data_IF_071198764306
#
_entry.id   IF_071198764306
#
_cell.length_a   1.000
_cell.length_b   1.000
_cell.length_c   1.000
_cell.angle_alpha   90.00
_cell.angle_beta   90.00
_cell.angle_gamma   90.00
#
_symmetry.space_group_name_H-M   'P 1'
#
loop_
_entity.id
_entity.type
_entity.pdbx_description
1 polymer ?
#
# COMPACT_ATOMS: atom_id res chain seq x y z
N UNK A 1 -7.18 -20.06 4.11
CA UNK A 1 -6.26 -20.92 3.13
C UNK A 1 -5.77 -22.29 2.99
N UNK A 2 -4.78 -22.71 4.24
CA UNK A 2 -4.46 -23.70 4.63
C UNK A 2 -5.67 -24.69 4.56
N UNK A 3 -6.70 -24.46 5.66
CA UNK A 3 -7.21 -25.90 5.31
C UNK A 3 -8.31 -26.28 4.00
N UNK A 4 -8.54 -24.98 3.22
CA UNK A 4 -9.09 -25.67 1.77
C UNK A 4 -7.88 -26.30 1.04
N UNK A 5 -6.75 -25.82 0.76
CA UNK A 5 -6.23 -26.52 0.17
C UNK A 5 -5.23 -27.97 0.86
N UNK A 6 -5.41 -28.33 2.05
CA UNK A 6 -5.48 -29.74 2.58
C UNK A 6 -6.57 -30.41 2.29
N UNK A 7 -7.80 -29.90 2.36
CA UNK A 7 -9.33 -30.72 1.80
C UNK A 7 -9.22 -30.94 0.31
N UNK A 8 -9.18 -29.75 -0.33
CA UNK A 8 -8.51 -30.24 -1.97
C UNK A 8 -7.49 -31.11 -2.13
N UNK A 9 -6.59 -31.25 -1.46
CA UNK A 9 -5.60 -32.60 -2.21
C UNK A 9 -5.78 -33.71 -1.56
N UNK A 10 -6.72 -33.77 -0.48
CA UNK A 10 -7.31 -34.90 0.16
C UNK A 10 -8.10 -35.71 -0.63
N UNK A 11 -9.25 -34.82 -0.99
CA UNK A 11 -10.51 -35.20 -2.02
C UNK A 11 -9.79 -35.49 -3.09
N UNK A 12 -8.55 -34.90 -3.64
CA UNK A 12 -8.00 -34.90 -4.76
C UNK A 12 -7.25 -36.62 -4.94
N UNK A 13 -6.94 -37.01 -3.69
CA UNK A 13 -5.92 -37.87 -3.49
C UNK A 13 -6.86 -39.49 -2.95
N UNK A 14 -7.62 -39.40 -2.87
CA UNK A 14 -9.02 -40.26 -2.88
C UNK A 14 -9.98 -40.36 -4.08
N UNK A 15 -9.79 -39.65 -4.42
CA UNK A 15 -10.06 -39.75 -6.11
C UNK A 15 -8.98 -40.39 -7.31
N UNK A 16 -7.65 -40.20 -6.58
CA UNK A 16 -7.24 -40.80 -7.67
C UNK A 16 -6.97 -42.49 -7.07
N UNK A 17 -6.63 -42.81 -5.75
CA UNK A 17 -6.80 -44.07 -5.16
C UNK A 17 -8.17 -44.72 -5.60
N UNK A 18 -9.71 -44.47 -5.64
CA UNK A 18 -10.66 -44.89 -6.33
C UNK A 18 -10.38 -45.39 -7.72
N UNK A 19 -10.00 -44.44 -8.54
CA UNK A 19 -9.64 -44.68 -9.98
C UNK A 19 -8.76 -45.66 -9.92
N UNK A 20 -7.74 -45.71 -9.73
CA UNK A 20 -6.84 -46.67 -9.16
C UNK A 20 -6.93 -48.11 -9.19
N UNK A 21 -7.82 -47.98 -7.95
CA UNK A 21 -8.35 -49.06 -7.42
C UNK A 21 -9.31 -50.01 -8.50
N UNK A 22 -9.95 -49.37 -9.13
CA UNK A 22 -10.66 -49.40 -10.48
C UNK A 22 -9.81 -50.09 -11.52
N UNK A 23 -9.11 -49.56 -11.95
CA UNK A 23 -7.87 -49.93 -13.01
C UNK A 23 -7.28 -51.02 -12.37
N UNK A 24 -6.75 -51.15 -11.05
CA UNK A 24 -6.51 -52.49 -10.33
C UNK A 24 -7.07 -53.59 -10.76
N UNK A 25 -7.93 -53.74 -10.07
CA UNK A 25 -9.76 -54.23 -9.90
C UNK A 25 -10.02 -54.93 -11.58
N UNK A 26 -9.88 -54.12 -12.50
CA UNK A 26 -10.73 -54.61 -13.77
C UNK A 26 -9.47 -54.81 -14.75
N UNK A 27 -8.09 -54.21 -14.51
CA UNK A 27 -7.18 -54.53 -15.81
C UNK A 27 -5.91 -55.38 -15.48
N UNK A 28 -5.53 -55.27 -14.08
CA UNK A 28 -4.18 -56.01 -13.35
C UNK A 28 -4.31 -57.11 -12.97
N UNK A 29 -5.52 -57.15 -11.73
CA UNK A 29 -6.19 -58.71 -11.66
C UNK A 29 -6.03 -60.15 -12.55
N UNK A 30 -6.90 -59.51 -13.58
CA UNK A 30 -7.04 -60.59 -14.57
C UNK A 30 -5.64 -61.27 -15.25
N UNK A 31 -4.70 -60.30 -14.99
CA UNK A 31 -3.12 -60.99 -15.80
C UNK A 31 -2.86 -61.59 -14.79
N UNK A 32 -3.11 -62.42 -13.68
CA UNK A 32 -2.30 -63.32 -12.62
C UNK A 32 -1.42 -63.06 -11.76
N UNK A 33 -1.47 -61.85 -11.89
CA UNK A 33 -0.41 -61.01 -10.30
C UNK A 33 -1.16 -61.00 -9.68
N UNK A 34 0.30 -61.57 -8.57
CA UNK A 34 -0.02 -61.22 -7.04
C UNK A 34 -0.45 -60.47 -6.61
N UNK A 35 -1.68 -60.43 -5.49
CA UNK A 35 -2.66 -59.29 -4.82
C UNK A 35 -1.55 -58.36 -4.08
N UNK A 36 -0.15 -58.64 -3.70
CA UNK A 36 0.40 -57.80 -2.90
C UNK A 36 1.06 -56.66 -4.16
N UNK A 37 1.57 -57.33 -4.95
CA UNK A 37 2.51 -56.83 -6.48
C UNK A 37 0.72 -55.84 -6.64
N UNK A 38 0.13 -56.01 -7.00
CA UNK A 38 -0.78 -55.48 -7.84
C UNK A 38 -0.93 -54.32 -6.79
N UNK A 39 -1.13 -54.49 -5.32
CA UNK A 39 -1.70 -53.36 -4.65
C UNK A 39 -0.37 -52.54 -4.11
N UNK A 40 0.81 -52.64 -4.53
CA UNK A 40 1.76 -52.01 -4.54
C UNK A 40 1.50 -51.16 -5.80
N UNK A 41 1.51 -51.87 -6.72
CA UNK A 41 1.29 -51.28 -8.20
C UNK A 41 0.47 -50.25 -8.18
N UNK A 42 -0.48 -50.31 -8.26
CA UNK A 42 -2.00 -49.33 -7.62
C UNK A 42 -1.10 -48.14 -6.97
N UNK A 43 -0.96 -48.17 -5.49
CA UNK A 43 0.02 -47.27 -4.86
C UNK A 43 0.96 -46.85 -5.18
N UNK A 44 1.44 -47.29 -6.01
CA UNK A 44 3.20 -46.58 -6.95
C UNK A 44 2.93 -45.51 -8.28
N UNK A 45 1.78 -46.20 -8.82
CA UNK A 45 0.85 -45.43 -9.89
C UNK A 45 -0.19 -44.37 -9.32
N UNK A 46 -0.43 -44.02 -8.39
CA UNK A 46 -1.05 -43.38 -7.67
C UNK A 46 -0.30 -42.15 -7.37
N UNK A 47 0.43 -42.18 -6.70
CA UNK A 47 2.04 -41.46 -5.76
C UNK A 47 2.62 -41.13 -7.29
N UNK A 48 2.57 -41.73 -8.49
CA UNK A 48 3.26 -40.97 -9.55
C UNK A 48 2.34 -40.09 -10.02
N UNK A 49 0.93 -40.38 -10.08
CA UNK A 49 -0.02 -39.23 -10.66
C UNK A 49 0.10 -38.35 -9.76
N UNK A 50 -0.29 -38.28 -8.66
CA UNK A 50 -0.56 -37.29 -7.33
C UNK A 50 0.44 -36.27 -6.80
N UNK A 51 2.07 -37.02 -7.18
CA UNK A 51 2.77 -36.30 -6.85
C UNK A 51 2.85 -34.73 -7.86
N UNK A 52 3.01 -34.91 -8.73
CA UNK A 52 2.35 -33.99 -9.97
C UNK A 52 1.27 -32.75 -10.07
N UNK A 53 0.33 -33.39 -9.44
CA UNK A 53 -0.83 -32.65 -9.34
C UNK A 53 -1.17 -31.96 -8.24
N UNK A 54 -0.21 -32.30 -7.18
CA UNK A 54 -0.27 -31.77 -5.94
C UNK A 54 0.57 -30.43 -5.97
N UNK A 55 2.21 -30.63 -6.16
CA UNK A 55 2.86 -30.05 -6.81
C UNK A 55 2.39 -28.76 -7.42
N UNK A 56 1.88 -28.67 -8.53
CA UNK A 56 0.62 -27.72 -8.96
C UNK A 56 -0.15 -26.94 -8.13
N UNK A 57 -0.97 -27.87 -7.99
CA UNK A 57 -1.96 -26.83 -6.44
C UNK A 57 -1.27 -26.23 -5.52
N UNK A 58 -0.34 -27.21 -5.08
CA UNK A 58 0.42 -26.21 -4.10
C UNK A 58 1.67 -24.74 -4.45
N UNK A 59 2.30 -25.06 -5.37
CA UNK A 59 2.79 -23.95 -6.48
C UNK A 59 1.92 -23.00 -6.52
N UNK A 60 0.46 -23.30 -7.05
CA UNK A 60 -0.30 -22.12 -7.34
C UNK A 60 -0.93 -21.28 -6.00
N UNK A 61 -0.77 -22.26 -5.20
CA UNK A 61 -1.71 -21.65 -4.07
C UNK A 61 -0.24 -20.81 -3.16
N UNK A 62 1.35 -21.32 -3.07
CA UNK A 62 1.91 -20.24 -2.87
C UNK A 62 2.59 -18.93 -3.61
N UNK A 63 2.34 -19.04 -5.01
CA UNK A 63 2.03 -17.91 -5.59
C UNK A 63 1.27 -16.75 -5.36
N UNK A 64 -0.25 -17.28 -4.89
CA UNK A 64 -1.16 -16.74 -4.93
C UNK A 64 -0.63 -15.91 -3.22
N UNK A 65 -0.31 -16.64 -2.45
CA UNK A 65 0.48 -16.24 -1.28
C UNK A 65 1.21 -14.88 -1.16
N UNK A 66 2.01 -15.47 -1.76
CA UNK A 66 2.91 -14.49 -2.00
C UNK A 66 2.93 -13.43 -2.34
N UNK A 67 1.84 -12.98 -3.62
CA UNK A 67 1.53 -11.92 -4.29
C UNK A 67 0.34 -11.38 -2.99
N UNK A 68 0.03 -11.78 -2.47
CA UNK A 68 -0.55 -11.20 -1.01
C UNK A 68 0.33 -10.45 -0.11
N UNK A 69 1.36 -11.44 0.32
CA UNK A 69 2.20 -10.73 1.24
C UNK A 69 3.62 -9.66 0.75
N UNK A 70 3.68 -9.91 -1.05
CA UNK A 70 4.39 -8.67 -1.50
C UNK A 70 3.18 -7.42 -1.65
N UNK A 71 1.82 -7.44 -1.80
CA UNK A 71 1.11 -6.33 -2.27
C UNK A 71 0.81 -5.65 -0.30
N UNK A 72 0.87 -6.65 0.42
CA UNK A 72 0.59 -6.15 1.75
C UNK A 72 2.26 -5.67 2.56
N UNK A 73 3.35 -6.22 2.28
CA UNK A 73 4.42 -5.30 1.98
C UNK A 73 4.71 -4.31 1.42
N UNK A 74 4.26 -4.17 0.38
CA UNK A 74 4.24 -2.73 -0.85
C UNK A 74 3.62 -1.44 0.30
N UNK A 75 2.03 -1.93 1.03
CA UNK A 75 1.24 -1.18 1.31
C UNK A 75 1.68 -1.06 2.59
N UNK A 76 2.28 -1.30 3.62
CA UNK A 76 3.29 -0.92 4.71
C UNK A 76 4.37 0.42 4.64
N UNK A 77 5.11 -0.07 3.11
CA UNK A 77 5.64 0.61 2.93
C UNK A 77 5.17 1.85 2.53
N UNK A 78 4.11 2.02 1.43
CA UNK A 78 3.26 3.04 1.40
C UNK A 78 2.65 3.88 2.58
N UNK A 79 2.10 3.71 3.65
CA UNK A 79 1.65 4.08 4.51
C UNK A 79 2.80 4.69 5.25
N UNK A 80 3.82 3.93 5.72
CA UNK A 80 5.44 4.44 6.23
C UNK A 80 5.25 6.21 5.07
N UNK A 81 6.03 5.75 4.01
CA UNK A 81 6.40 6.84 3.00
C UNK A 81 4.77 8.43 3.33
N UNK A 82 3.75 7.82 3.23
CA UNK A 82 2.53 8.88 3.52
C UNK A 82 2.45 9.32 4.99
N UNK A 83 2.95 8.84 6.26
CA UNK A 83 3.04 9.40 7.17
C UNK A 83 4.61 10.27 7.89
N UNK A 84 5.29 10.25 7.34
CA UNK A 84 6.56 10.39 7.29
C UNK A 84 6.63 11.93 6.14
N UNK A 85 5.87 11.75 5.25
CA UNK A 85 5.24 13.19 4.22
C UNK A 85 4.24 13.88 4.87
N UNK A 86 3.01 13.37 5.65
CA UNK A 86 2.41 13.98 6.56
C UNK A 86 3.28 14.66 8.20
N UNK A 87 4.21 14.25 8.25
CA UNK A 87 4.86 14.95 9.73
C UNK A 87 5.69 15.69 8.61
N UNK A 88 6.25 15.53 7.85
CA UNK A 88 6.79 16.80 7.39
C UNK A 88 6.34 18.18 6.83
N UNK A 89 5.06 17.91 5.70
CA UNK A 89 4.44 19.41 5.49
C UNK A 89 3.64 20.02 6.91
N UNK A 90 2.96 18.84 7.81
CA UNK A 90 2.82 19.32 9.00
C UNK A 90 3.69 20.05 9.88
N UNK A 91 5.46 20.19 9.81
CA UNK A 91 5.82 20.68 10.55
C UNK A 91 5.95 22.15 10.12
N UNK A 92 5.99 21.93 8.49
CA UNK A 92 6.18 23.70 7.38
C UNK A 92 4.45 24.00 8.35
N UNK A 93 3.42 23.62 7.88
CA UNK A 93 2.12 24.00 8.09
C UNK A 93 2.25 24.99 10.04
N UNK A 94 2.71 23.78 10.60
CA UNK A 94 2.79 24.35 11.77
C UNK A 94 3.36 25.73 12.29
N UNK A 95 4.46 25.85 11.52
CA UNK A 95 5.57 26.70 11.98
C UNK A 95 4.71 28.18 11.17
N UNK A 96 4.38 28.07 9.96
CA UNK A 96 4.00 29.37 8.70
C UNK A 96 2.62 29.51 9.90
N UNK A 97 2.03 28.80 10.53
CA UNK A 97 -0.04 28.82 10.60
C UNK A 97 -0.10 28.87 12.10
N UNK A 98 0.49 28.01 13.28
CA UNK A 98 0.02 28.14 14.31
C UNK A 98 1.20 28.04 15.25
N UNK A 99 1.95 28.58 14.85
CA UNK A 99 3.32 28.93 15.97
C UNK A 99 3.67 30.43 15.88
N UNK A 100 4.26 30.88 17.15
CA UNK A 100 4.46 32.12 17.60
C UNK A 100 5.46 32.63 15.96
N UNK A 101 6.17 31.82 15.47
CA UNK A 101 6.98 32.33 13.83
C UNK A 101 5.98 32.01 12.79
N UNK A 102 4.73 32.30 12.78
CA UNK A 102 4.02 32.79 11.41
C UNK A 102 3.98 33.96 11.86
N UNK A 103 4.24 35.41 12.15
CA UNK A 103 4.39 36.71 12.05
C UNK A 103 5.61 36.95 10.99
N UNK A 104 6.57 36.18 10.62
CA UNK A 104 7.55 35.74 9.99
C UNK A 104 7.41 35.46 8.20
N UNK A 105 6.06 35.06 8.08
CA UNK A 105 5.51 34.70 7.00
C UNK A 105 4.59 35.72 6.30
N UNK A 106 4.11 36.21 7.04
CA UNK A 106 2.88 37.95 6.83
C UNK A 106 3.90 38.62 5.56
N UNK A 107 3.36 38.64 4.62
CA UNK A 107 3.93 39.65 3.58
C UNK A 107 4.34 41.00 3.71
N UNK A 108 3.18 41.37 4.50
CA UNK A 108 3.14 42.54 4.52
C UNK A 108 3.60 42.96 5.42
N UNK A 109 5.01 41.88 6.69
CA UNK A 109 5.36 42.46 7.49
C UNK A 109 7.04 42.24 7.30
N UNK A 110 7.55 43.30 7.68
CA UNK A 110 8.94 43.69 6.99
C UNK A 110 9.95 42.69 7.65
N UNK A 111 9.69 41.82 8.97
CA UNK A 111 10.30 40.51 9.29
C UNK A 111 11.12 39.86 8.25
N UNK A 112 12.36 39.63 8.51
CA UNK A 112 12.76 38.54 7.39
C UNK A 112 12.77 37.10 8.05
N UNK A 113 12.76 35.94 7.45
CA UNK A 113 12.23 34.92 8.06
C UNK A 113 13.99 34.27 8.26
N UNK A 114 14.59 33.76 9.58
CA UNK A 114 15.42 33.62 9.96
C UNK A 114 16.24 32.40 9.60
N UNK A 115 17.00 32.75 8.86
CA UNK A 115 18.08 31.91 8.24
C UNK A 115 17.52 30.43 8.67
N UNK A 116 18.23 29.87 9.91
CA UNK A 116 17.84 28.64 10.57
C UNK A 116 16.74 28.15 10.46
N UNK A 117 16.10 28.98 10.67
CA UNK A 117 14.39 28.59 10.10
C UNK A 117 13.66 28.21 8.68
N UNK A 118 14.48 29.39 7.99
CA UNK A 118 14.38 28.76 6.47
C UNK A 118 15.10 27.12 6.09
N UNK A 119 16.32 27.75 6.90
CA UNK A 119 17.36 26.05 6.48
C UNK A 119 16.21 24.64 6.73
N UNK A 120 15.42 24.69 7.78
CA UNK A 120 14.26 23.94 8.62
C UNK A 120 13.64 23.65 7.76
N UNK A 121 13.01 24.56 7.08
CA UNK A 121 11.77 24.76 6.24
C UNK A 121 12.06 23.90 4.94
N UNK A 122 13.46 24.48 4.25
CA UNK A 122 14.07 23.24 3.21
C UNK A 122 14.51 22.14 3.16
N UNK A 123 14.96 22.19 4.39
CA UNK A 123 15.58 20.29 4.99
C UNK A 123 13.44 19.48 4.80
N UNK A 124 12.52 20.33 6.12
CA UNK A 124 11.52 19.42 5.53
C UNK A 124 10.82 19.25 4.73
N UNK A 125 10.69 20.51 3.69
CA UNK A 125 10.54 20.36 1.95
C UNK A 125 10.56 20.04 1.25
N UNK A 126 12.38 18.80 1.50
CA UNK A 126 12.85 18.20 0.83
C UNK A 126 12.58 16.66 1.39
N UNK A 127 12.21 16.50 2.75
CA UNK A 127 11.80 15.35 3.15
C UNK A 127 10.40 15.36 2.45
N UNK A 128 9.66 16.21 2.63
CA UNK A 128 8.35 15.61 2.30
C UNK A 128 8.15 15.36 0.16
N UNK A 129 8.92 16.13 -0.37
CA UNK A 129 8.77 16.14 -1.92
C UNK A 129 9.42 14.45 -2.34
N UNK A 130 10.46 13.85 -1.64
CA UNK A 130 10.64 12.68 -1.92
C UNK A 130 9.99 11.69 -1.30
N UNK A 131 9.41 11.74 0.08
CA UNK A 131 8.19 10.58 0.43
C UNK A 131 7.21 10.85 -0.05
N UNK A 132 6.37 11.79 -0.52
CA UNK A 132 5.05 11.93 -1.43
C UNK A 132 5.61 11.12 -2.62
N UNK A 133 6.75 11.40 -3.62
CA UNK A 133 6.88 10.89 -4.57
C UNK A 133 7.03 8.88 -4.42
N UNK A 134 7.61 8.46 -3.47
CA UNK A 134 7.74 7.91 -3.22
C UNK A 134 6.31 6.69 -3.05
N UNK A 135 5.57 7.30 -1.79
CA UNK A 135 4.25 7.02 -1.45
C UNK A 135 3.74 7.00 -3.17
N UNK A 136 3.44 7.88 -3.87
CA UNK A 136 2.86 7.43 -4.99
C UNK A 136 3.30 6.76 -5.88
N UNK A 137 4.38 6.25 -6.30
CA UNK A 137 4.90 5.30 -6.91
C UNK A 137 4.86 3.73 -5.98
N UNK A 138 5.04 3.86 -4.98
CA UNK A 138 4.41 2.27 -4.28
C UNK A 138 2.97 2.03 -4.08
N UNK A 139 2.09 3.33 -3.88
CA UNK A 139 0.55 2.99 -3.72
C UNK A 139 0.01 2.53 -5.24
N UNK A 140 0.39 2.92 -5.89
CA UNK A 140 -0.12 2.81 -7.42
C UNK A 140 0.33 1.44 -8.02
N UNK A 141 1.26 0.90 -7.48
CA UNK A 141 1.78 -0.71 -7.96
C UNK A 141 0.60 -1.65 -6.96
N UNK A 142 0.28 -1.35 -5.80
CA UNK A 142 -0.89 -1.73 -5.01
C UNK A 142 -2.19 -1.82 -5.07
N UNK A 143 -2.71 -0.73 -5.93
CA UNK A 143 -3.94 -0.22 -5.99
C UNK A 143 -4.97 -0.53 -7.13
N UNK A 144 -5.54 -1.23 -7.48
CA UNK A 144 -5.96 -1.73 -8.40
C UNK A 144 -7.07 -0.44 -8.97
N UNK A 145 -7.20 -0.32 -10.07
CA UNK A 145 -7.52 1.12 -10.74
C UNK A 145 -8.64 1.65 -10.27
N UNK A 146 -10.16 0.83 -10.16
CA UNK A 146 -10.82 1.55 -9.20
C UNK A 146 -10.98 1.90 -7.71
N UNK A 147 -9.80 1.56 -7.10
CA UNK A 147 -9.50 1.80 -5.63
C UNK A 147 -8.38 2.76 -5.50
N UNK A 148 -8.28 3.15 -6.80
CA UNK A 148 -7.20 4.59 -6.67
C UNK A 148 -7.97 6.07 -6.56
N UNK A 149 -8.94 6.08 -6.50
CA UNK A 149 -9.86 7.01 -6.38
C UNK A 149 -9.76 7.70 -4.88
N UNK A 150 -9.68 7.30 -3.67
CA UNK A 150 -9.28 7.77 -2.44
C UNK A 150 -7.72 7.61 -2.58
N UNK A 151 -6.80 7.41 -3.24
CA UNK A 151 -5.38 7.44 -3.23
C UNK A 151 -4.97 8.94 -4.04
N UNK A 152 -6.06 9.06 -5.27
CA UNK A 152 -6.06 10.05 -6.26
C UNK A 152 -6.54 11.27 -5.72
N UNK A 153 -7.21 11.61 -4.68
CA UNK A 153 -7.44 12.48 -4.34
C UNK A 153 -7.11 13.01 -2.81
N UNK A 154 -6.15 12.10 -2.07
CA UNK A 154 -5.22 12.32 -0.96
C UNK A 154 -4.00 12.87 -2.18
N UNK A 155 -3.51 12.60 -2.69
CA UNK A 155 -2.79 13.12 -3.19
C UNK A 155 -2.46 14.25 -3.71
N UNK A 156 -3.81 14.89 -4.31
CA UNK A 156 -3.94 15.82 -4.96
C UNK A 156 -4.01 16.78 -4.14
N UNK A 157 -5.00 16.54 -2.56
CA UNK A 157 -5.30 17.57 -1.82
C UNK A 157 -3.52 17.67 -0.92
N UNK A 158 -2.33 16.39 -0.91
CA UNK A 158 -1.18 16.79 -0.51
C UNK A 158 -0.52 17.27 -1.04
N UNK A 159 -0.65 17.52 -2.55
CA UNK A 159 0.29 18.94 -3.56
C UNK A 159 -0.37 20.09 -3.70
N UNK A 160 -1.44 20.08 -3.16
CA UNK A 160 -2.24 21.46 -2.91
C UNK A 160 -2.06 22.51 -1.97
N UNK A 161 -2.27 21.51 -0.66
CA UNK A 161 -0.87 22.18 0.22
C UNK A 161 0.33 22.88 0.04
N UNK A 162 1.38 21.73 -0.68
CA UNK A 162 2.37 21.97 -0.79
C UNK A 162 2.57 23.19 -1.83
N UNK A 163 1.36 23.52 -2.60
CA UNK A 163 1.62 24.35 -3.47
C UNK A 163 1.49 25.92 -2.82
N UNK A 164 0.03 25.74 -1.67
CA UNK A 164 0.22 27.45 -1.32
C UNK A 164 1.25 27.42 -0.37
N UNK A 165 1.85 26.39 0.58
CA UNK A 165 2.82 26.84 1.61
C UNK A 165 4.23 26.84 0.35
N UNK A 166 4.41 26.49 -0.39
CA UNK A 166 5.47 27.18 -1.93
C UNK A 166 4.91 28.40 -2.11
N UNK A 167 3.63 28.86 -2.14
CA UNK A 167 3.33 30.44 -2.54
C UNK A 167 3.51 30.97 -1.53
N UNK A 168 3.53 30.61 -0.47
CA UNK A 168 3.48 31.64 0.51
C UNK A 168 5.18 32.25 1.04
N UNK A 169 5.91 30.76 0.79
CA UNK A 169 7.61 31.44 1.03
C UNK A 169 8.16 32.49 -0.37
N UNK A 170 7.31 32.04 -1.58
CA UNK A 170 7.83 32.21 -2.66
C UNK A 170 7.58 34.23 -2.40
N UNK A 171 6.05 34.04 -2.01
CA UNK A 171 5.77 35.63 -2.03
C UNK A 171 6.38 36.17 -0.91
N UNK A 172 6.91 35.55 0.38
CA UNK A 172 8.02 36.25 1.40
C UNK A 172 9.29 36.75 0.74
N UNK A 173 9.68 35.66 0.13
CA UNK A 173 11.15 35.89 -0.58
C UNK A 173 11.24 37.14 -1.50
N UNK A 174 10.29 37.27 -2.30
CA UNK A 174 10.25 37.91 -3.51
C UNK A 174 9.37 39.41 -2.61
N UNK A 175 9.26 39.71 -1.80
CA UNK A 175 8.78 40.85 -0.96
C UNK A 175 7.61 41.17 -1.69
N UNK A 176 6.58 40.80 -2.40
CA UNK A 176 5.86 41.27 -2.98
C UNK A 176 4.69 41.71 -2.15
N UNK A 177 4.54 43.51 -2.76
CA UNK A 177 3.48 43.96 -2.32
C UNK A 177 2.17 43.09 -2.50
N UNK A 178 1.21 42.54 -1.09
CA UNK A 178 0.21 42.08 -1.38
C UNK A 178 -0.87 42.97 -0.98
N UNK A 179 -2.09 42.99 -1.76
CA UNK A 179 -2.98 43.54 -0.51
C UNK A 179 -3.31 42.77 0.64
N UNK A 180 -3.39 43.73 1.72
CA UNK A 180 -3.87 42.85 2.81
C UNK A 180 -5.47 41.96 3.02
N UNK A 181 -6.12 42.24 2.21
CA UNK A 181 -8.10 41.93 2.50
C UNK A 181 -7.59 40.43 1.75
N UNK A 182 -7.19 40.68 0.55
CA UNK A 182 -7.07 39.71 -0.12
C UNK A 182 -6.11 38.16 0.10
N UNK A 183 -5.35 38.25 0.77
CA UNK A 183 -3.78 37.23 1.81
C UNK A 183 -4.55 37.27 2.80
N UNK A 184 -5.24 38.08 3.71
CA UNK A 184 -6.51 37.24 4.97
C UNK A 184 -7.53 36.71 4.65
N UNK A 185 -7.83 36.77 3.65
CA UNK A 185 -8.93 35.80 2.65
C UNK A 185 -8.48 34.62 2.35
N UNK A 186 -6.81 34.20 2.16
CA UNK A 186 -6.48 32.91 1.31
C UNK A 186 -5.63 32.37 2.48
N UNK A 187 -5.06 33.00 3.52
CA UNK A 187 -4.45 32.83 4.30
C UNK A 187 -5.29 31.37 5.42
N UNK A 188 -6.64 31.76 5.60
CA UNK A 188 -7.25 30.84 6.57
C UNK A 188 -7.41 29.66 5.73
N UNK A 189 -7.29 29.25 4.23
CA UNK A 189 -7.85 28.57 3.52
C UNK A 189 -6.86 26.86 3.72
N UNK A 190 -5.82 27.88 4.31
CA UNK A 190 -4.39 26.43 4.72
C UNK A 190 -5.00 25.57 6.06
N UNK A 191 -5.50 26.40 7.29
CA UNK A 191 -6.30 25.58 8.13
C UNK A 191 -7.55 24.70 7.58
N UNK A 192 -8.58 24.64 6.79
CA UNK A 192 -9.43 24.14 6.40
C UNK A 192 -8.83 23.16 5.33
N UNK A 193 -7.71 23.20 4.43
CA UNK A 193 -7.05 22.15 3.42
C UNK A 193 -6.27 21.28 4.75
N UNK A 194 -5.52 21.85 5.56
CA UNK A 194 -4.98 20.80 6.54
C UNK A 194 -5.89 19.23 7.31
N UNK A 195 -7.22 20.08 7.68
CA UNK A 195 -8.26 19.10 8.72
C UNK A 195 -8.72 18.20 7.75
N UNK A 196 -8.86 18.75 6.39
CA UNK A 196 -9.45 17.75 5.42
C UNK A 196 -8.64 16.90 4.55
N UNK A 197 -7.35 17.22 4.61
CA UNK A 197 -6.23 16.47 5.10
C UNK A 197 -6.34 15.28 5.94
N UNK A 198 -6.48 15.33 7.03
CA UNK A 198 -6.31 14.32 8.11
C UNK A 198 -7.71 13.42 8.19
N UNK A 199 -8.34 13.95 7.64
CA UNK A 199 -9.93 13.33 7.43
C UNK A 199 -9.26 12.11 6.04
N UNK A 200 -9.23 13.29 5.27
CA UNK A 200 -8.47 11.77 3.75
C UNK A 200 -7.61 10.95 4.23
N UNK A 201 -6.63 10.80 5.01
CA UNK A 201 -5.88 10.09 5.63
C UNK A 201 -6.46 9.06 6.40
N UNK A 202 -7.33 9.47 7.36
CA UNK A 202 -7.95 8.48 7.72
C UNK A 202 -8.55 7.26 7.07
N UNK A 203 -9.29 7.76 6.24
CA UNK A 203 -10.04 6.84 5.14
C UNK A 203 -9.42 5.88 4.00
N UNK A 204 -7.74 6.86 3.93
CA UNK A 204 -6.76 5.77 3.46
C UNK A 204 -6.23 4.72 3.98
N UNK A 205 -6.10 4.81 5.41
CA UNK A 205 -5.34 4.25 6.20
C UNK A 205 -6.38 3.18 6.44
N UNK A 206 -7.71 3.33 6.72
CA UNK A 206 -8.99 2.40 6.33
C UNK A 206 -9.19 1.20 5.24
N UNK A 207 -8.84 1.69 4.23
CA UNK A 207 -8.49 1.30 2.69
C UNK A 207 -7.23 0.15 3.23
N UNK A 208 -6.32 0.97 3.59
CA UNK A 208 -4.91 -0.11 3.60
C UNK A 208 -5.22 -1.28 4.48
N UNK A 209 -6.21 -1.44 5.59
CA UNK A 209 -6.47 -2.16 6.79
C UNK A 209 -7.00 -3.42 5.81
N UNK A 210 -7.20 -3.49 4.67
CA UNK A 210 -8.22 -4.65 4.03
C UNK A 210 -6.93 -5.50 3.62
N UNK A 211 -5.99 -4.77 3.13
CA UNK A 211 -4.71 -5.43 2.33
C UNK A 211 -4.12 -5.79 3.82
N UNK A 212 -4.13 -4.85 5.19
CA UNK A 212 -2.94 -6.02 6.66
C UNK A 212 -3.66 -6.93 6.73
N UNK A 213 -5.38 -6.92 6.64
CA UNK A 213 -6.06 -8.35 7.53
C UNK A 213 -5.96 -9.82 6.48
N UNK A 214 -5.11 -10.69 6.55
CA UNK A 214 -5.53 -11.65 5.94
C UNK A 214 -6.92 -12.33 5.97
N UNK A 215 -7.64 -12.63 4.62
CA UNK A 215 -8.86 -13.33 4.17
C UNK A 215 -8.41 -14.90 4.20
#
# INVERSE_FOLDING_TARGET
MKTKIIKDLTIGYLVIIVIMTLITYFLIYPLAVDKGTAIATMFGWSAGIFAPLSAFVLLNAWKEQNNFIVKRDLMIDALEYLDEAFRAIGQIYWLIYINETKSYFYPYNEKNIPVDLYKFIMDEHTIFVKTLGKFHKVALRVLEEEKSKEFNDLYKILNKLHDEIIYVLDMKNKKIQVDIRAYNEKFPYLYDYYHELLKKKENYEQLAKDYLIAK
#
